data_IF_035035300228
#
_entry.id   IF_035035300228
#
_cell.length_a   1.000
_cell.length_b   1.000
_cell.length_c   1.000
_cell.angle_alpha   90.00
_cell.angle_beta   90.00
_cell.angle_gamma   90.00
#
_symmetry.space_group_name_H-M   'P 1'
#
loop_
_entity.id
_entity.type
_entity.pdbx_description
1 polymer ?
#
# COMPACT_ATOMS: atom_id res chain seq x y z
N UNK A 1 44.47 -16.15 -61.49
CA UNK A 1 44.60 -15.55 -60.39
C UNK A 1 43.58 -14.08 -60.09
N UNK A 2 42.82 -13.94 -60.88
CA UNK A 2 41.40 -13.32 -60.96
C UNK A 2 40.11 -13.18 -59.99
N UNK A 3 39.79 -14.89 -59.48
CA UNK A 3 39.21 -15.41 -58.63
C UNK A 3 39.01 -15.25 -57.02
N UNK A 4 40.23 -15.06 -56.96
CA UNK A 4 40.79 -14.87 -55.37
C UNK A 4 40.34 -13.21 -54.70
N UNK A 5 40.95 -12.40 -55.87
CA UNK A 5 40.60 -10.68 -55.66
C UNK A 5 39.29 -10.02 -55.48
N UNK A 6 38.03 -11.35 -56.75
CA UNK A 6 37.03 -10.60 -56.30
C UNK A 6 36.04 -10.94 -55.38
N UNK A 7 36.80 -11.96 -54.53
CA UNK A 7 36.03 -12.90 -52.74
C UNK A 7 36.64 -11.67 -51.65
N UNK A 8 37.68 -11.51 -52.20
CA UNK A 8 38.19 -10.00 -50.98
C UNK A 8 37.74 -8.74 -50.99
N UNK A 9 37.26 -8.19 -52.60
CA UNK A 9 36.43 -7.14 -52.61
C UNK A 9 35.22 -7.49 -51.90
N UNK A 10 34.19 -8.74 -52.17
CA UNK A 10 32.99 -8.59 -51.99
C UNK A 10 33.07 -8.54 -50.26
N UNK A 11 34.07 -9.41 -49.64
CA UNK A 11 33.64 -9.28 -48.15
C UNK A 11 34.04 -7.74 -47.53
N UNK A 12 35.37 -6.88 -48.41
CA UNK A 12 35.49 -5.57 -47.75
C UNK A 12 34.64 -4.86 -48.18
N UNK A 13 33.80 -4.69 -48.80
CA UNK A 13 32.28 -4.11 -49.33
C UNK A 13 31.57 -4.54 -48.53
N UNK A 14 31.16 -5.60 -47.85
CA UNK A 14 29.69 -6.05 -46.97
C UNK A 14 30.45 -5.23 -45.80
N UNK A 15 31.60 -5.39 -45.28
CA UNK A 15 32.06 -4.87 -44.07
C UNK A 15 31.85 -3.01 -43.78
N UNK A 16 32.14 -2.67 -44.99
CA UNK A 16 32.01 -0.96 -45.55
C UNK A 16 30.78 -0.84 -45.37
N UNK A 17 29.54 -1.80 -46.03
CA UNK A 17 28.54 -1.45 -45.80
C UNK A 17 27.62 -1.40 -44.70
N UNK A 18 28.03 -2.80 -43.74
CA UNK A 18 27.41 -3.10 -43.00
C UNK A 18 27.81 -1.70 -41.77
N UNK A 19 29.44 -1.30 -41.79
CA UNK A 19 29.82 -0.08 -40.90
C UNK A 19 29.13 0.75 -41.44
N UNK A 20 29.15 1.38 -42.82
CA UNK A 20 28.25 2.15 -43.29
C UNK A 20 27.08 2.11 -42.36
N UNK A 21 25.92 1.40 -42.57
CA UNK A 21 25.02 1.27 -42.10
C UNK A 21 24.61 1.45 -40.30
N UNK A 22 25.66 1.13 -39.46
CA UNK A 22 26.00 0.81 -38.16
C UNK A 22 26.44 2.50 -38.22
N UNK A 23 26.83 3.21 -38.75
CA UNK A 23 26.87 4.76 -38.68
C UNK A 23 25.60 5.56 -39.20
N UNK A 24 25.22 5.06 -40.01
CA UNK A 24 23.88 5.76 -40.56
C UNK A 24 22.83 5.81 -39.33
N UNK A 25 22.63 4.69 -38.66
CA UNK A 25 21.92 3.96 -37.11
C UNK A 25 22.13 4.73 -36.24
N UNK A 26 24.15 5.36 -35.95
CA UNK A 26 23.95 6.22 -35.08
C UNK A 26 23.83 7.71 -35.20
N UNK A 27 23.91 8.01 -36.16
CA UNK A 27 24.15 9.07 -37.02
C UNK A 27 22.48 9.80 -37.23
N UNK A 28 21.64 8.59 -37.38
CA UNK A 28 19.85 8.68 -37.30
C UNK A 28 19.26 9.21 -35.76
N UNK A 29 20.37 8.55 -34.83
CA UNK A 29 19.78 8.67 -33.21
C UNK A 29 19.83 9.77 -32.86
N UNK A 30 20.15 10.74 -33.86
CA UNK A 30 20.22 12.10 -32.82
C UNK A 30 18.65 13.25 -33.78
N UNK A 31 18.04 12.42 -34.42
CA UNK A 31 16.92 13.30 -34.91
C UNK A 31 15.71 12.35 -35.91
N UNK A 32 14.91 11.32 -34.98
CA UNK A 32 13.73 11.58 -35.04
C UNK A 32 12.91 11.14 -33.88
N UNK A 33 13.76 12.01 -32.86
CA UNK A 33 13.18 11.51 -30.88
C UNK A 33 12.06 13.08 -30.91
N UNK A 34 10.95 12.76 -31.49
CA UNK A 34 9.59 13.45 -30.86
C UNK A 34 8.64 11.99 -30.57
N UNK A 35 9.02 11.12 -30.95
CA UNK A 35 7.99 10.14 -30.91
C UNK A 35 7.80 8.93 -29.92
N UNK A 36 9.06 8.92 -29.17
CA UNK A 36 9.44 7.84 -27.90
C UNK A 36 9.52 8.64 -26.49
N UNK A 37 8.58 10.01 -26.48
CA UNK A 37 7.99 10.12 -24.85
C UNK A 37 6.85 9.94 -24.55
N UNK A 38 6.14 8.50 -25.43
CA UNK A 38 4.52 8.78 -25.23
C UNK A 38 4.90 6.73 -24.25
N UNK A 39 6.08 6.50 -24.18
CA UNK A 39 6.45 5.18 -23.83
C UNK A 39 6.82 5.27 -22.02
N UNK A 40 7.02 6.81 -21.39
CA UNK A 40 7.17 6.70 -20.41
C UNK A 40 5.52 7.49 -20.24
N UNK A 41 4.35 6.67 -20.47
CA UNK A 41 2.97 7.23 -19.70
C UNK A 41 3.00 7.78 -18.69
N UNK A 42 2.82 8.85 -18.86
CA UNK A 42 1.65 9.67 -17.99
C UNK A 42 0.81 8.05 -16.70
N UNK A 43 1.68 8.01 -15.86
CA UNK A 43 0.55 6.78 -15.02
C UNK A 43 -0.85 7.03 -14.62
N UNK A 44 -1.21 7.57 -15.71
CA UNK A 44 -2.79 7.31 -16.20
C UNK A 44 -3.36 5.56 -16.48
N UNK A 45 -2.78 4.98 -15.24
CA UNK A 45 -3.87 3.81 -15.03
C UNK A 45 -5.30 4.53 -15.68
N UNK A 46 -5.41 3.90 -17.08
CA UNK A 46 -6.23 4.13 -17.75
C UNK A 46 -7.68 3.35 -17.30
N UNK A 47 -8.50 3.42 -16.17
CA UNK A 47 -9.14 3.06 -15.48
C UNK A 47 -10.42 2.54 -16.33
N UNK A 48 -10.47 1.19 -17.34
CA UNK A 48 -11.79 1.12 -17.66
C UNK A 48 -12.76 0.98 -16.46
N UNK A 49 -13.72 1.51 -17.08
CA UNK A 49 -15.10 2.07 -15.51
C UNK A 49 -15.94 0.34 -15.38
N UNK A 50 -15.25 -0.23 -14.41
CA UNK A 50 -16.03 -2.03 -14.37
C UNK A 50 -17.40 -1.01 -13.48
N UNK A 51 -18.55 -0.79 -14.23
CA UNK A 51 -19.64 -0.64 -13.69
C UNK A 51 -20.24 -2.33 -13.26
N UNK A 52 -19.94 -2.51 -11.92
CA UNK A 52 -20.60 -3.91 -11.56
C UNK A 52 -21.48 -3.02 -10.69
N UNK A 53 -22.55 -3.15 -11.03
CA UNK A 53 -23.77 -2.45 -10.16
C UNK A 53 -24.57 -4.09 -9.54
N UNK A 54 -23.90 -4.50 -8.54
CA UNK A 54 -24.46 -5.62 -7.73
C UNK A 54 -24.17 -5.10 -6.22
N UNK A 55 -25.05 -4.55 -5.89
CA UNK A 55 -24.91 -4.13 -3.64
C UNK A 55 -24.56 -5.67 -3.72
N UNK A 56 -23.41 -5.67 -3.62
CA UNK A 56 -22.79 -7.40 -2.43
C UNK A 56 -23.23 -6.74 -1.22
N UNK A 57 -23.57 -7.96 -0.30
CA UNK A 57 -24.27 -7.48 0.68
C UNK A 57 -22.92 -7.40 1.73
N UNK A 58 -22.95 -6.60 2.81
CA UNK A 58 -21.81 -6.27 3.95
C UNK A 58 -21.19 -8.08 4.24
N UNK A 59 -19.87 -8.14 4.50
CA UNK A 59 -19.29 -9.25 4.66
C UNK A 59 -19.24 -8.88 6.25
N UNK A 60 -19.42 -9.86 7.08
CA UNK A 60 -18.88 -10.03 8.43
C UNK A 60 -17.66 -10.22 8.57
N UNK A 61 -16.64 -9.53 9.24
CA UNK A 61 -15.19 -10.21 9.14
C UNK A 61 -14.91 -10.53 10.91
N UNK A 62 -15.43 -11.70 10.87
CA UNK A 62 -14.94 -12.37 12.55
C UNK A 62 -14.13 -12.52 13.23
N UNK A 63 -13.01 -12.12 12.38
CA UNK A 63 -11.57 -12.17 13.30
C UNK A 63 -10.91 -10.52 13.48
N UNK A 64 -11.74 -9.54 13.13
CA UNK A 64 -12.35 -8.40 14.16
C UNK A 64 -13.27 -7.86 14.69
N UNK A 65 -13.34 -7.43 15.80
CA UNK A 65 -14.35 -7.20 16.89
C UNK A 65 -13.78 -5.92 17.35
N UNK A 66 -15.31 -4.92 17.14
CA UNK A 66 -15.57 -3.83 17.92
C UNK A 66 -15.09 -3.67 19.55
N UNK A 67 -14.26 -2.95 20.13
CA UNK A 67 -14.18 -2.69 21.25
C UNK A 67 -15.35 -2.36 22.38
N UNK A 68 -16.24 -1.78 21.73
CA UNK A 68 -17.39 -0.78 22.56
C UNK A 68 -18.57 -2.34 22.49
N UNK A 69 -19.16 -3.18 21.64
CA UNK A 69 -19.85 -3.59 21.12
C UNK A 69 -19.94 -4.90 20.79
N UNK A 70 -18.40 -5.81 20.48
CA UNK A 70 -17.87 -7.00 20.03
C UNK A 70 -18.31 -7.50 18.74
N UNK A 71 -19.00 -6.64 18.49
CA UNK A 71 -19.73 -6.79 16.89
C UNK A 71 -18.53 -7.28 15.74
N UNK A 72 -18.24 -8.07 14.97
CA UNK A 72 -17.52 -8.50 13.73
C UNK A 72 -17.40 -6.91 13.05
N UNK A 73 -16.33 -6.67 12.56
CA UNK A 73 -16.12 -5.91 11.56
C UNK A 73 -17.14 -6.10 9.99
N UNK A 74 -17.86 -4.55 9.68
CA UNK A 74 -18.22 -4.92 8.19
C UNK A 74 -18.08 -4.07 7.46
N UNK A 75 -17.50 -4.82 6.52
CA UNK A 75 -17.18 -4.03 5.05
C UNK A 75 -16.96 -4.57 3.82
N UNK A 76 -16.86 -3.61 2.83
CA UNK A 76 -17.35 -3.98 1.74
C UNK A 76 -16.76 -3.00 1.27
N UNK A 77 -15.56 -3.26 0.07
CA UNK A 77 -14.78 -2.68 -1.15
C UNK A 77 -14.83 -3.04 -2.16
N UNK A 78 -15.15 -2.06 -2.78
CA UNK A 78 -14.85 -2.74 -4.27
C UNK A 78 -13.25 -2.23 -5.04
N UNK A 79 -12.87 -0.79 -5.24
CA UNK A 79 -11.65 -0.74 -5.38
C UNK A 79 -10.66 -0.24 -4.23
N UNK A 80 -9.78 -0.67 -3.86
CA UNK A 80 -8.74 -0.17 -2.52
C UNK A 80 -7.70 0.55 -3.08
N UNK A 81 -7.06 1.17 -2.36
CA UNK A 81 -6.13 1.75 -2.51
C UNK A 81 -5.06 1.67 -1.41
N UNK A 82 -3.88 1.13 -1.14
CA UNK A 82 -3.17 0.35 0.06
C UNK A 82 -1.83 1.76 -0.24
N UNK A 83 -2.07 2.68 0.70
CA UNK A 83 -0.59 3.71 0.85
C UNK A 83 0.54 3.66 1.51
N UNK A 84 1.46 3.54 1.43
CA UNK A 84 2.86 3.27 1.95
C UNK A 84 2.95 4.33 2.77
N UNK A 85 3.75 4.03 3.94
CA UNK A 85 4.22 5.30 4.86
C UNK A 85 5.52 5.82 4.49
N UNK A 86 5.68 5.04 3.51
CA UNK A 86 7.55 5.80 3.12
C UNK A 86 7.44 6.99 2.54
N UNK A 87 8.50 7.54 3.08
CA UNK A 87 8.90 9.52 2.34
C UNK A 87 8.71 9.21 1.16
N UNK A 88 9.25 8.49 0.37
CA UNK A 88 8.80 8.26 -1.38
C UNK A 88 7.42 8.88 -1.82
N UNK A 89 6.41 8.82 -0.94
CA UNK A 89 5.18 9.55 -1.37
C UNK A 89 5.24 10.67 -1.32
N UNK A 90 5.95 11.30 -0.78
CA UNK A 90 6.23 13.01 -0.85
C UNK A 90 6.57 13.42 -2.64
N UNK A 91 5.84 14.55 -2.78
CA UNK A 91 5.71 14.99 -4.20
C UNK A 91 5.71 14.65 -5.08
N UNK A 92 4.59 13.16 -4.73
CA UNK A 92 3.96 12.21 -6.24
C UNK A 92 2.71 12.82 -6.51
N UNK A 93 2.27 13.38 -5.49
CA UNK A 93 1.09 14.04 -6.27
C UNK A 93 -0.11 13.31 -6.54
N UNK A 94 -0.21 12.26 -6.41
CA UNK A 94 -0.88 11.24 -6.67
C UNK A 94 -2.59 11.30 -5.64
N UNK A 95 -2.52 12.56 -5.11
CA UNK A 95 -3.52 12.23 -3.79
C UNK A 95 -5.19 12.40 -4.31
N UNK A 96 -5.30 13.32 -5.74
CA UNK A 96 -6.38 12.88 -6.22
C UNK A 96 -6.82 11.74 -6.91
N UNK A 97 -5.86 10.92 -7.27
CA UNK A 97 -5.98 9.69 -7.92
C UNK A 97 -6.45 8.61 -6.48
N UNK A 98 -5.65 8.85 -5.58
CA UNK A 98 -5.71 7.77 -4.91
C UNK A 98 -7.22 8.05 -3.53
N UNK A 99 -7.95 9.69 -3.84
CA UNK A 99 -9.07 9.64 -2.44
C UNK A 99 -10.18 9.17 -4.18
N UNK A 100 -10.12 8.48 -5.13
CA UNK A 100 -10.73 7.88 -6.34
C UNK A 100 -11.30 6.61 -5.79
N UNK A 101 -10.42 5.83 -5.12
CA UNK A 101 -10.73 4.40 -4.48
C UNK A 101 -12.02 4.62 -3.54
N UNK A 102 -12.87 3.39 -3.48
CA UNK A 102 -13.78 3.26 -2.69
C UNK A 102 -13.48 2.77 -0.80
N UNK A 103 -12.16 2.39 -0.72
CA UNK A 103 -11.67 2.17 0.03
C UNK A 103 -10.13 2.36 0.13
N UNK A 104 -9.37 3.56 0.98
CA UNK A 104 -8.29 3.88 1.18
C UNK A 104 -7.84 2.80 2.59
N UNK A 105 -6.61 2.11 2.46
CA UNK A 105 -6.10 1.47 3.58
C UNK A 105 -4.63 2.45 4.11
N UNK A 106 -4.32 2.85 5.13
CA UNK A 106 -3.08 3.18 5.89
C UNK A 106 -2.86 2.77 7.22
N UNK A 107 -1.55 2.57 7.30
CA UNK A 107 -0.53 2.23 8.16
C UNK A 107 -0.50 3.07 9.52
N UNK A 108 -0.55 3.20 11.12
CA UNK A 108 -0.10 2.96 12.07
C UNK A 108 -0.43 5.09 12.34
N UNK A 109 0.18 5.65 12.32
CA UNK A 109 0.28 7.00 12.64
C UNK A 109 0.49 7.94 11.42
N UNK A 110 0.35 7.27 10.23
CA UNK A 110 1.23 8.12 9.07
C UNK A 110 -0.12 9.43 8.83
N UNK A 111 0.25 10.67 8.97
CA UNK A 111 -0.68 11.63 8.90
C UNK A 111 -1.10 11.78 7.25
N UNK A 112 -2.38 12.55 7.27
CA UNK A 112 -2.42 13.02 5.94
C UNK A 112 -2.76 14.43 5.84
N UNK A 113 -2.59 14.95 6.73
CA UNK A 113 -2.77 16.77 6.97
C UNK A 113 -1.24 17.38 6.67
N UNK A 114 -1.65 17.91 5.89
CA UNK A 114 -0.27 18.85 5.38
C UNK A 114 0.64 17.84 3.76
N UNK A 115 0.06 16.84 3.98
CA UNK A 115 0.58 15.75 2.71
C UNK A 115 -0.80 15.12 1.53
N UNK A 116 -1.99 16.16 1.60
CA UNK A 116 -3.06 15.84 0.97
C UNK A 116 -2.54 16.02 -0.90
N UNK A 117 -1.99 16.48 -1.21
CA UNK A 117 -1.56 16.81 -2.66
C UNK A 117 -0.78 15.08 -3.24
N UNK A 118 -0.10 14.65 -2.20
CA UNK A 118 0.85 13.39 -2.75
C UNK A 118 -0.14 12.36 -2.03
N UNK A 119 -0.78 12.41 -1.25
CA UNK A 119 -1.10 11.02 -0.19
C UNK A 119 -2.82 11.04 -0.46
N UNK A 120 -3.34 11.97 -0.59
CA UNK A 120 -5.18 12.12 -0.67
C UNK A 120 -5.51 12.61 0.69
N UNK A 121 -6.74 12.52 0.98
CA UNK A 121 -7.37 13.17 2.26
C UNK A 121 -7.91 12.25 3.49
N UNK A 122 -8.62 11.57 2.23
CA UNK A 122 -9.35 10.35 2.58
C UNK A 122 -8.56 9.19 3.01
N UNK A 123 -9.39 8.56 3.87
CA UNK A 123 -8.97 6.99 5.07
C UNK A 123 -10.44 6.60 5.31
N UNK A 124 -10.34 5.48 5.03
CA UNK A 124 -11.57 4.30 4.96
C UNK A 124 -10.68 3.36 6.22
N UNK A 125 -10.07 3.06 6.28
CA UNK A 125 -9.33 1.71 6.91
C UNK A 125 -7.88 1.86 7.91
N UNK A 126 -7.64 2.38 8.95
CA UNK A 126 -6.07 2.01 9.44
C UNK A 126 -5.95 0.92 10.05
N UNK A 127 -4.54 0.53 9.33
CA UNK A 127 -4.24 -0.71 10.54
C UNK A 127 -3.16 -0.36 11.66
N UNK A 128 -3.26 -0.31 12.66
CA UNK A 128 -2.50 -0.24 13.41
C UNK A 128 -1.93 -1.06 14.56
N UNK A 129 -0.54 -1.47 14.29
CA UNK A 129 0.10 -1.81 15.49
C UNK A 129 -0.26 -1.77 16.68
N UNK A 130 -0.05 -2.49 17.96
CA UNK A 130 -0.29 -2.27 19.01
C UNK A 130 0.80 -1.16 19.91
N UNK A 131 2.23 -1.43 19.26
CA UNK A 131 3.21 -0.56 19.35
C UNK A 131 2.83 1.01 18.88
N UNK A 132 1.84 0.96 17.86
CA UNK A 132 1.50 2.46 17.66
C UNK A 132 0.98 3.48 18.51
N UNK A 133 -0.18 2.04 19.11
CA UNK A 133 -1.35 3.01 19.45
C UNK A 133 -1.06 4.01 20.61
N UNK A 134 0.13 4.34 21.84
CA UNK A 134 0.35 5.56 21.97
C UNK A 134 1.01 6.68 21.41
N UNK A 135 1.32 6.26 20.01
CA UNK A 135 1.46 7.26 19.18
C UNK A 135 0.46 8.60 17.99
N UNK A 136 -0.74 7.46 18.47
CA UNK A 136 -2.00 7.52 17.80
C UNK A 136 -2.91 8.43 19.06
N UNK A 137 -2.33 7.74 20.50
CA UNK A 137 -3.08 8.59 21.44
C UNK A 137 -2.43 9.86 21.50
N UNK A 138 -1.55 10.40 20.86
CA UNK A 138 -0.53 11.33 21.60
C UNK A 138 -1.64 12.69 21.03
N UNK A 139 -1.95 12.23 19.67
CA UNK A 139 -3.18 13.02 18.64
C UNK A 139 -4.34 12.65 18.88
N UNK A 140 -5.07 12.18 19.62
CA UNK A 140 -6.20 11.54 19.43
C UNK A 140 -7.88 12.12 18.96
N UNK A 141 -7.29 13.64 19.16
CA UNK A 141 -8.79 14.73 18.49
C UNK A 141 -8.50 14.52 16.96
N UNK A 142 -6.98 14.55 16.75
CA UNK A 142 -7.09 14.50 15.36
C UNK A 142 -7.74 12.93 14.10
N UNK A 143 -7.35 11.74 15.30
CA UNK A 143 -7.63 10.33 14.70
C UNK A 143 -8.98 10.58 15.24
N UNK A 144 -9.39 10.66 16.24
CA UNK A 144 -10.66 9.85 16.86
C UNK A 144 -12.16 11.08 16.39
N UNK A 145 -11.69 12.15 16.68
CA UNK A 145 -12.64 13.34 16.13
C UNK A 145 -12.99 13.94 14.91
N UNK A 146 -11.38 14.44 14.12
CA UNK A 146 -11.89 15.60 12.90
C UNK A 146 -11.89 14.22 12.14
N UNK A 147 -11.59 13.00 12.52
CA UNK A 147 -11.65 11.59 11.19
C UNK A 147 -12.62 10.78 11.58
N UNK A 148 -13.58 11.21 12.07
CA UNK A 148 -14.23 10.29 12.60
C UNK A 148 -15.14 8.99 12.15
N UNK A 149 -14.77 8.99 11.05
CA UNK A 149 -15.49 7.94 9.75
C UNK A 149 -14.42 6.95 9.78
N UNK A 150 -13.44 7.46 10.01
CA UNK A 150 -12.03 6.27 10.21
C UNK A 150 -12.62 5.26 10.70
N UNK A 151 -11.74 3.77 10.35
CA UNK A 151 -12.48 2.69 10.58
C UNK A 151 -10.47 1.88 11.17
N UNK A 152 -10.48 1.81 13.19
CA UNK A 152 -9.83 1.52 12.70
C UNK A 152 -9.15 0.30 13.73
N UNK A 153 -8.43 -0.92 12.85
CA UNK A 153 -7.73 -1.78 13.06
C UNK A 153 -6.85 -1.79 13.61
N UNK A 154 -6.62 -2.28 15.08
CA UNK A 154 -5.46 -2.61 16.38
C UNK A 154 -5.23 -4.41 16.22
N UNK A 155 -3.80 -3.99 15.79
CA UNK A 155 -3.17 -5.69 15.85
C UNK A 155 -2.08 -6.40 16.94
N UNK A 156 -1.64 -7.14 18.04
CA UNK A 156 -0.57 -7.18 18.69
C UNK A 156 -0.88 -8.43 19.13
N UNK A 157 0.30 -8.47 19.82
CA UNK A 157 0.31 -9.79 21.07
C UNK A 157 -0.61 -9.54 22.15
N UNK A 158 -1.26 -11.34 21.99
CA UNK A 158 -2.09 -11.51 23.15
C UNK A 158 -2.20 -10.67 24.06
N UNK A 159 -0.85 -10.65 24.79
CA UNK A 159 -0.49 -10.48 25.79
C UNK A 159 -0.61 -8.95 26.18
N UNK A 160 -0.62 -8.36 25.68
CA UNK A 160 -0.89 -6.57 25.43
C UNK A 160 -2.70 -6.64 25.04
N UNK A 161 -3.14 -7.21 24.27
CA UNK A 161 -4.46 -7.23 23.91
C UNK A 161 -5.63 -8.07 24.82
N UNK A 162 -5.23 -8.28 25.88
CA UNK A 162 -5.94 -9.32 27.03
C UNK A 162 -7.08 -8.34 27.59
N UNK A 163 -7.85 -8.82 27.30
CA UNK A 163 -9.31 -8.08 27.96
C UNK A 163 -9.84 -8.11 29.20
N UNK A 164 -9.20 -9.16 29.94
CA UNK A 164 -9.23 -9.12 31.54
C UNK A 164 -8.62 -8.06 32.12
N UNK A 165 -8.69 -7.18 32.14
CA UNK A 165 -8.02 -6.49 32.50
C UNK A 165 -6.17 -5.76 32.67
N UNK A 166 -5.53 -7.29 32.42
CA UNK A 166 -4.21 -6.86 31.94
C UNK A 166 -3.41 -6.89 30.77
N UNK A 167 -4.01 -6.45 29.52
CA UNK A 167 -3.38 -5.78 28.54
C UNK A 167 -3.70 -4.25 27.96
N UNK A 168 -2.33 -4.17 28.16
CA UNK A 168 -2.06 -2.65 28.79
C UNK A 168 -3.11 -1.89 27.65
N UNK A 169 -2.55 -2.18 25.78
CA UNK A 169 -2.92 -1.85 24.84
C UNK A 169 -4.74 -1.78 24.71
N UNK A 170 -5.11 -2.93 25.03
CA UNK A 170 -6.58 -3.17 25.45
C UNK A 170 -7.31 -2.10 26.27
N UNK A 171 -6.82 -1.69 27.73
CA UNK A 171 -7.33 -0.82 28.52
C UNK A 171 -6.66 0.32 27.91
N UNK A 172 -6.01 0.88 27.23
CA UNK A 172 -6.42 2.24 26.14
C UNK A 172 -7.26 2.27 25.59
N UNK A 173 -7.56 1.40 25.02
CA UNK A 173 -8.27 1.08 23.68
C UNK A 173 -9.98 1.47 24.22
N UNK A 174 -9.94 0.92 25.58
CA UNK A 174 -11.22 0.93 25.93
C UNK A 174 -11.60 1.90 26.37
N UNK A 175 -10.55 3.24 27.09
CA UNK A 175 -10.83 4.26 27.63
C UNK A 175 -10.80 5.19 26.33
N UNK A 176 -9.84 5.19 25.45
CA UNK A 176 -10.35 5.97 23.79
C UNK A 176 -12.04 5.91 24.08
N UNK A 177 -12.15 4.66 23.61
CA UNK A 177 -13.92 4.28 23.12
C UNK A 177 -14.47 5.19 24.05
N UNK A 178 -14.77 5.62 25.71
CA UNK A 178 -15.41 5.96 26.38
C UNK A 178 -15.57 7.41 26.75
N UNK A 179 -14.14 7.98 25.88
CA UNK A 179 -13.83 9.42 25.22
C UNK A 179 -14.25 10.02 24.12
N UNK A 180 -14.22 9.08 23.05
CA UNK A 180 -14.43 9.28 21.90
C UNK A 180 -15.37 8.16 21.46
N UNK A 181 -16.90 8.39 21.85
CA UNK A 181 -18.17 7.51 21.78
C UNK A 181 -18.13 7.34 19.97
N UNK A 182 -18.13 7.71 19.17
CA UNK A 182 -18.15 7.71 17.95
C UNK A 182 -17.18 7.12 17.25
N UNK A 183 -15.74 6.57 18.10
CA UNK A 183 -14.76 6.28 17.15
C UNK A 183 -14.43 4.63 16.59
N UNK A 184 -14.68 4.24 15.66
CA UNK A 184 -14.59 2.92 15.39
C UNK A 184 -13.55 2.04 15.50
N UNK A 185 -12.96 1.82 16.85
CA UNK A 185 -12.15 0.68 17.08
C UNK A 185 -12.26 -0.62 17.36
N UNK A 186 -11.91 -1.38 16.30
CA UNK A 186 -11.29 -2.65 16.19
C UNK A 186 -10.92 -3.48 16.85
N UNK A 187 -10.39 -4.36 17.45
CA UNK A 187 -8.90 -5.44 17.54
C UNK A 187 -9.54 -6.77 16.95
N UNK A 188 -8.05 -6.83 16.34
CA UNK A 188 -7.79 -8.59 16.09
C UNK A 188 -8.06 -9.94 16.77
N UNK A 189 -8.99 -10.62 16.90
CA UNK A 189 -8.94 -11.64 17.74
C UNK A 189 -7.60 -12.54 17.60
N UNK A 190 -7.37 -13.30 18.85
CA UNK A 190 -6.21 -14.03 19.27
C UNK A 190 -6.25 -15.27 17.94
N UNK A 191 -7.20 -15.73 17.51
CA UNK A 191 -7.42 -16.78 16.71
C UNK A 191 -7.19 -16.38 15.10
N UNK A 192 -7.40 -15.26 14.66
CA UNK A 192 -6.98 -14.36 13.89
C UNK A 192 -5.24 -13.73 13.70
N UNK A 193 -4.72 -13.50 14.88
CA UNK A 193 -3.78 -13.42 15.04
C UNK A 193 -2.74 -14.72 14.65
N UNK A 194 -2.90 -15.82 15.61
CA UNK A 194 -2.17 -17.02 15.17
C UNK A 194 -2.16 -17.83 13.73
N UNK A 195 -3.40 -17.20 13.13
CA UNK A 195 -3.59 -17.56 11.65
C UNK A 195 -2.95 -16.80 10.42
N UNK A 196 -2.88 -15.29 11.09
CA UNK A 196 -1.54 -14.91 10.00
C UNK A 196 -0.07 -15.10 10.50
N UNK A 197 0.26 -14.97 11.82
CA UNK A 197 1.62 -15.78 11.96
C UNK A 197 1.86 -17.34 11.58
N UNK A 198 0.91 -18.04 11.24
CA UNK A 198 0.96 -19.57 10.68
C UNK A 198 1.43 -19.14 8.95
N UNK A 199 0.42 -18.12 8.60
CA UNK A 199 0.66 -17.82 6.95
C UNK A 199 1.93 -17.11 6.46
N UNK A 200 2.33 -16.34 7.80
CA UNK A 200 3.52 -15.11 7.70
C UNK A 200 4.88 -16.56 7.73
N UNK A 201 4.48 -17.79 8.22
CA UNK A 201 5.80 -18.43 8.62
C UNK A 201 6.10 -19.38 7.29
N UNK A 202 4.56 -20.04 6.86
CA UNK A 202 4.34 -20.63 5.25
C UNK A 202 5.41 -19.80 4.55
N UNK A 203 4.91 -18.44 4.31
CA UNK A 203 5.25 -18.05 2.92
C UNK A 203 6.78 -17.32 2.99
N UNK A 204 7.51 -17.06 4.22
CA UNK A 204 8.47 -16.47 4.52
C UNK A 204 9.35 -17.27 4.91
N UNK A 205 9.25 -18.40 5.88
CA UNK A 205 10.17 -19.15 6.20
C UNK A 205 10.68 -18.77 7.59
N UNK A 206 10.36 -17.72 8.00
CA UNK A 206 10.26 -17.16 9.00
C UNK A 206 9.70 -16.86 10.50
N UNK A 207 9.92 -17.11 11.49
CA UNK A 207 9.12 -16.83 12.56
C UNK A 207 8.87 -15.33 12.68
N UNK A 208 7.87 -14.89 12.90
CA UNK A 208 7.39 -13.67 13.51
C UNK A 208 7.90 -12.86 14.83
N UNK A 209 7.94 -13.92 15.63
CA UNK A 209 8.85 -13.68 17.37
C UNK A 209 10.12 -14.16 17.19
N UNK A 210 10.99 -14.20 15.82
CA UNK A 210 12.11 -13.81 15.74
C UNK A 210 12.90 -12.80 14.88
N UNK A 211 11.86 -12.77 14.12
CA UNK A 211 12.10 -11.41 12.96
C UNK A 211 11.76 -10.23 13.93
N UNK A 212 11.45 -9.62 14.92
CA UNK A 212 11.49 -8.96 15.68
C UNK A 212 12.55 -8.50 16.65
N UNK A 213 13.24 -9.68 16.98
CA UNK A 213 14.63 -9.76 17.59
C UNK A 213 15.83 -9.22 16.17
N UNK A 214 15.53 -9.00 15.22
CA UNK A 214 16.44 -8.68 14.25
C UNK A 214 16.23 -7.15 14.22
N UNK A 215 15.16 -6.71 14.30
CA UNK A 215 15.06 -4.77 13.99
C UNK A 215 15.43 -4.54 15.42
N UNK A 216 15.95 -5.28 16.68
CA UNK A 216 16.07 -4.85 18.15
C UNK A 216 17.48 -4.14 18.39
#
# INVERSE_FOLDING_TARGET
MACILKRKTIVVIGFAVAFLVVIIARLTNEVNFPLMLSCFGQSSVQWMPFSYTQKRHLRAHYGYLNVKNQEPLQLECDLCAIISNSGQMTEQKVGSEIDQASCIWRMNNAPTKGYEEDVGKRTTIRVVSHTSVPLLLKNADYFFKETNSTIYVIWGPFRNMRKDGSGIVYNMLKKTVDSYPEAKIYVTTEKRMSYCDEIFKKETGKDRLQGSLMTS
#
